data_IF_515042850542
#
_entry.id   IF_515042850542
#
_cell.length_a   1.000
_cell.length_b   1.000
_cell.length_c   1.000
_cell.angle_alpha   90.00
_cell.angle_beta   90.00
_cell.angle_gamma   90.00
#
_symmetry.space_group_name_H-M   'P 1'
#
loop_
_entity.id
_entity.type
_entity.pdbx_description
1 polymer ?
#
# COMPACT_ATOMS: atom_id res chain seq x y z
N UNK A 1 48.66 -40.30 43.35
CA UNK A 1 47.13 -40.53 43.78
C UNK A 1 46.31 -39.77 42.38
N UNK A 2 44.85 -40.11 42.31
CA UNK A 2 44.16 -39.22 41.33
C UNK A 2 43.44 -38.47 41.98
N UNK A 3 43.10 -37.29 40.67
CA UNK A 3 42.04 -36.47 40.35
C UNK A 3 40.73 -36.04 41.54
N UNK A 4 40.89 -34.94 41.59
CA UNK A 4 39.39 -34.04 41.63
C UNK A 4 39.82 -32.13 42.21
N UNK A 5 39.17 -31.33 41.28
CA UNK A 5 37.92 -31.37 40.05
C UNK A 5 37.71 -30.35 39.37
N UNK A 6 36.93 -29.46 38.69
CA UNK A 6 36.44 -28.37 38.16
C UNK A 6 35.67 -27.72 38.84
N UNK A 7 35.66 -26.44 38.22
CA UNK A 7 33.83 -25.05 37.58
C UNK A 7 33.88 -24.89 39.64
N UNK A 8 34.02 -23.58 39.43
CA UNK A 8 32.86 -22.86 39.30
C UNK A 8 33.22 -21.29 38.70
N UNK A 9 32.35 -20.55 37.88
CA UNK A 9 32.39 -19.26 36.96
C UNK A 9 32.12 -18.20 38.01
N UNK A 10 32.33 -17.12 37.73
CA UNK A 10 32.02 -15.89 38.10
C UNK A 10 32.26 -15.13 37.28
N UNK A 11 31.19 -14.95 36.10
CA UNK A 11 31.46 -14.15 34.91
C UNK A 11 30.50 -12.87 35.28
N UNK A 12 31.02 -11.46 35.92
CA UNK A 12 29.84 -10.61 35.69
C UNK A 12 30.79 -9.28 36.14
N UNK A 13 31.06 -8.87 34.67
CA UNK A 13 30.68 -7.75 34.03
C UNK A 13 30.80 -6.33 34.67
N UNK A 14 32.28 -5.46 34.39
CA UNK A 14 32.42 -4.38 34.42
C UNK A 14 30.81 -3.89 33.40
N UNK A 15 30.40 -2.43 34.34
CA UNK A 15 29.56 -1.81 33.73
C UNK A 15 29.83 -1.14 32.67
N UNK A 16 29.39 -1.34 31.07
CA UNK A 16 29.60 0.27 30.24
C UNK A 16 28.52 1.07 31.05
N UNK A 17 29.23 2.33 30.29
CA UNK A 17 28.55 3.60 31.17
C UNK A 17 27.75 4.04 29.59
N UNK A 18 26.95 3.59 30.05
CA UNK A 18 25.56 4.43 28.96
C UNK A 18 25.88 5.63 28.72
N UNK A 19 26.28 6.10 28.01
CA UNK A 19 26.39 7.70 27.67
C UNK A 19 24.61 7.94 27.23
N UNK A 20 24.33 8.94 27.91
CA UNK A 20 22.37 8.33 27.24
C UNK A 20 22.60 9.57 25.63
N UNK A 21 22.46 8.99 24.63
CA UNK A 21 22.04 9.51 23.28
C UNK A 21 20.53 10.10 23.87
N UNK A 22 20.33 11.47 24.37
CA UNK A 22 19.31 12.29 23.98
C UNK A 22 18.79 12.69 22.64
N UNK A 23 18.73 11.78 21.71
CA UNK A 23 18.03 12.25 20.56
C UNK A 23 16.65 12.66 20.41
N UNK A 24 16.16 14.14 20.79
CA UNK A 24 14.83 14.41 19.87
C UNK A 24 13.99 13.32 19.72
N UNK A 25 12.53 14.03 20.38
CA UNK A 25 11.33 12.89 20.34
C UNK A 25 10.77 13.74 18.41
N UNK A 26 11.36 13.75 17.27
CA UNK A 26 11.34 14.08 16.02
C UNK A 26 10.25 13.66 15.50
N UNK A 27 9.16 13.33 16.08
CA UNK A 27 8.04 12.24 15.30
C UNK A 27 8.00 13.05 13.56
N UNK A 28 8.98 12.56 13.04
CA UNK A 28 8.28 13.05 11.28
C UNK A 28 7.09 12.31 11.00
N UNK A 29 6.01 13.02 11.23
CA UNK A 29 4.86 12.82 10.27
C UNK A 29 5.24 13.00 8.96
N UNK A 30 4.81 11.54 8.54
CA UNK A 30 4.64 11.12 7.09
C UNK A 30 3.91 11.26 6.24
N UNK A 31 3.96 11.86 5.60
CA UNK A 31 2.93 12.92 4.10
C UNK A 31 1.84 11.64 4.21
N UNK A 32 0.56 11.88 4.20
CA UNK A 32 -0.49 11.50 4.27
C UNK A 32 -0.68 11.18 2.52
N UNK A 33 -0.17 10.06 2.31
CA UNK A 33 -0.52 9.29 0.61
C UNK A 33 -2.31 9.04 0.18
N UNK A 34 -2.25 10.54 -0.56
CA UNK A 34 -3.87 10.55 -0.40
C UNK A 34 -3.82 9.63 -2.42
N UNK A 35 -4.12 8.69 -2.14
CA UNK A 35 -3.94 7.85 -3.35
C UNK A 35 -5.88 8.21 -4.11
N UNK A 36 -5.90 8.88 -5.03
CA UNK A 36 -6.99 9.43 -6.03
C UNK A 36 -7.24 8.26 -6.69
N UNK A 37 -8.44 7.13 -6.83
CA UNK A 37 -8.71 6.49 -7.77
C UNK A 37 -9.45 6.92 -8.67
N UNK A 38 -8.00 6.98 -9.59
CA UNK A 38 -8.55 7.33 -11.30
C UNK A 38 -9.33 5.99 -11.83
N UNK A 39 -11.00 5.85 -12.44
CA UNK A 39 -11.08 4.99 -12.84
C UNK A 39 -10.30 4.69 -14.27
N UNK A 40 -9.83 3.35 -14.04
CA UNK A 40 -9.41 2.63 -14.89
C UNK A 40 -9.71 2.50 -16.08
N UNK A 41 -9.06 2.34 -17.61
CA UNK A 41 -9.46 2.34 -18.38
C UNK A 41 -10.16 0.86 -19.24
N UNK A 42 -11.19 0.48 -18.31
CA UNK A 42 -12.03 -0.92 -18.19
C UNK A 42 -12.64 -1.12 -19.31
N UNK A 43 -13.15 -2.73 -19.76
CA UNK A 43 -13.98 -3.23 -20.33
C UNK A 43 -15.57 -2.65 -20.37
N UNK A 44 -16.45 -2.31 -18.89
CA UNK A 44 -17.51 -1.99 -18.36
C UNK A 44 -17.48 -0.50 -18.64
N UNK A 45 -18.15 0.33 -19.26
CA UNK A 45 -18.25 1.60 -19.06
C UNK A 45 -19.76 1.89 -18.24
N UNK A 46 -19.73 2.76 -17.30
CA UNK A 46 -21.21 2.60 -16.53
C UNK A 46 -21.70 4.16 -17.12
N UNK A 47 -21.61 5.01 -17.85
CA UNK A 47 -22.18 6.51 -17.89
C UNK A 47 -21.68 7.03 -19.47
N UNK A 48 -22.51 7.90 -20.29
CA UNK A 48 -22.27 8.28 -21.59
C UNK A 48 -21.62 9.58 -21.25
N UNK A 49 -20.71 9.57 -22.43
CA UNK A 49 -20.19 10.46 -22.97
C UNK A 49 -21.45 11.86 -23.12
N UNK A 50 -22.47 11.48 -23.47
CA UNK A 50 -23.37 12.39 -24.43
C UNK A 50 -24.66 13.06 -23.03
N UNK A 51 -24.52 14.02 -23.06
CA UNK A 51 -25.40 14.57 -21.55
C UNK A 51 -26.73 14.42 -21.78
N UNK A 52 -27.22 13.73 -23.28
CA UNK A 52 -28.64 13.57 -22.99
C UNK A 52 -29.16 12.27 -22.44
N UNK A 53 -28.05 11.24 -22.04
CA UNK A 53 -28.41 10.59 -21.09
C UNK A 53 -28.27 10.66 -19.30
N UNK A 54 -29.00 11.01 -18.71
CA UNK A 54 -29.34 11.76 -17.68
C UNK A 54 -29.02 10.77 -16.45
N UNK A 55 -28.57 9.46 -16.57
CA UNK A 55 -28.56 8.38 -15.81
C UNK A 55 -28.04 7.70 -16.00
N UNK A 56 -27.29 6.77 -15.54
CA UNK A 56 -25.95 5.83 -15.76
C UNK A 56 -27.09 4.51 -16.74
N UNK A 57 -25.80 4.01 -17.33
CA UNK A 57 -26.40 3.36 -18.06
C UNK A 57 -27.10 1.89 -18.09
N UNK A 58 -26.89 1.73 -16.87
CA UNK A 58 -27.55 0.69 -15.97
C UNK A 58 -29.36 0.74 -15.65
N UNK A 59 -29.37 2.37 -15.24
CA UNK A 59 -30.85 2.31 -14.97
C UNK A 59 -31.45 3.27 -16.47
N UNK A 60 -30.66 3.48 -17.46
CA UNK A 60 -31.61 4.11 -18.26
C UNK A 60 -32.45 3.23 -19.45
N UNK A 61 -33.68 3.17 -19.40
CA UNK A 61 -34.45 2.25 -19.92
C UNK A 61 -34.40 1.86 -21.15
N UNK A 62 -33.35 1.83 -22.02
CA UNK A 62 -33.08 1.36 -23.55
C UNK A 62 -31.56 0.72 -23.92
N UNK A 63 -31.32 -0.01 -24.32
CA UNK A 63 -30.73 -0.92 -24.79
C UNK A 63 -29.07 -0.20 -25.16
N UNK A 64 -28.10 0.08 -24.84
CA UNK A 64 -26.96 1.19 -24.98
C UNK A 64 -26.19 0.43 -24.99
N UNK A 65 -24.85 -0.37 -26.26
CA UNK A 65 -24.07 -0.34 -25.89
C UNK A 65 -22.45 0.55 -26.49
N UNK A 66 -21.28 0.38 -26.01
CA UNK A 66 -20.13 1.61 -25.67
C UNK A 66 -19.09 0.31 -26.25
N UNK A 67 -18.22 0.84 -27.17
CA UNK A 67 -17.31 0.53 -27.01
C UNK A 67 -16.16 1.06 -26.37
N UNK A 68 -15.32 0.42 -25.62
CA UNK A 68 -14.60 1.25 -24.65
C UNK A 68 -13.34 1.65 -24.97
N UNK A 69 -12.32 2.13 -25.06
CA UNK A 69 -11.06 2.76 -25.16
C UNK A 69 -10.00 1.63 -25.13
N UNK A 70 -10.60 0.88 -23.82
CA UNK A 70 -9.28 -0.25 -23.86
C UNK A 70 -9.60 -1.46 -25.25
N UNK A 71 -11.35 -1.63 -25.30
CA UNK A 71 -11.38 -2.61 -26.39
C UNK A 71 -10.92 -2.39 -27.44
N UNK A 72 -10.47 -1.10 -28.04
CA UNK A 72 -10.31 -0.64 -29.34
C UNK A 72 -9.14 -0.82 -29.93
N UNK A 73 -7.96 -0.52 -28.51
CA UNK A 73 -6.58 -0.66 -27.73
C UNK A 73 -6.35 -2.06 -28.24
N UNK A 74 -6.98 -3.03 -27.36
CA UNK A 74 -6.51 -4.45 -27.68
C UNK A 74 -6.73 -4.84 -28.54
N UNK A 75 -8.02 -4.14 -30.00
CA UNK A 75 -8.17 -4.92 -30.89
C UNK A 75 -7.34 -4.61 -32.30
N UNK A 76 -6.73 -3.11 -32.01
CA UNK A 76 -6.32 -2.54 -33.34
C UNK A 76 -4.61 -3.02 -33.08
N UNK A 77 -4.54 -4.68 -33.85
CA UNK A 77 -3.15 -4.90 -34.36
C UNK A 77 -2.67 -4.51 -35.37
#
# INVERSE_FOLDING_TARGET
TRKKIVSSAIASSLSMIATTAMAQEAVSQLPTIHTKATQEESLKVDQSANSKFVAPLKDTPKSVSILSQKLIKDTNS
#
